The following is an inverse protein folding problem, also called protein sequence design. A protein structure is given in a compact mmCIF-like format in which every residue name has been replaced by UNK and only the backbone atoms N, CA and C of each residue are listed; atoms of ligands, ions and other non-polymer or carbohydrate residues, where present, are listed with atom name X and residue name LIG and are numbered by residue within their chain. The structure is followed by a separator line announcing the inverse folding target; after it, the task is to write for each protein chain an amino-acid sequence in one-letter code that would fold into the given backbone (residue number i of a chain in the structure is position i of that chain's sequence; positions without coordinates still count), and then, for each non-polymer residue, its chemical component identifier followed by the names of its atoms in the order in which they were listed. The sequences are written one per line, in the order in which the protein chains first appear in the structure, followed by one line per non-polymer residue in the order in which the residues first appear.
data_IF_970345625255
#
_entry.id   IF_970345625255
#
_cell.length_a   1.000
_cell.length_b   1.000
_cell.length_c   1.000
_cell.angle_alpha   90.00
_cell.angle_beta   90.00
_cell.angle_gamma   90.00
#
_symmetry.space_group_name_H-M   'P 1'
#
loop_
_entity.id
_entity.type
_entity.pdbx_description
1 polymer ?
#
# COMPACT_ATOMS: atom_id res chain seq x y z
N UNK A 1 10.40 16.95 3.37
CA UNK A 1 8.79 17.21 4.36
C UNK A 1 7.94 15.96 4.11
N UNK A 2 6.84 15.43 3.02
CA UNK A 2 5.92 14.50 3.01
C UNK A 2 6.72 12.96 3.82
N UNK A 3 7.87 12.69 3.11
CA UNK A 3 8.08 11.14 3.50
C UNK A 3 8.45 11.43 4.98
N UNK A 4 8.85 12.31 5.68
CA UNK A 4 9.62 12.06 6.97
C UNK A 4 8.38 12.46 7.61
N UNK A 5 7.23 13.52 7.61
CA UNK A 5 5.92 13.21 7.94
C UNK A 5 5.30 12.20 8.52
N UNK A 6 5.76 11.37 7.32
CA UNK A 6 5.19 10.17 7.08
C UNK A 6 5.79 8.76 7.78
N UNK A 7 7.29 8.92 8.39
CA UNK A 7 7.98 8.26 8.67
C UNK A 7 8.85 7.47 8.08
N UNK A 8 8.93 7.57 6.36
CA UNK A 8 9.16 6.67 5.40
C UNK A 8 10.69 7.67 5.02
N UNK A 9 11.66 6.28 5.08
CA UNK A 9 12.75 6.59 4.37
C UNK A 9 13.04 7.57 2.98
N UNK A 10 14.12 8.07 2.64
CA UNK A 10 14.40 9.32 2.04
C UNK A 10 14.61 8.07 0.65
N UNK A 11 15.64 6.94 0.80
CA UNK A 11 16.05 5.73 0.02
C UNK A 11 14.93 5.15 -0.29
N UNK A 12 13.65 4.69 0.49
CA UNK A 12 12.72 4.18 -0.12
C UNK A 12 12.14 3.80 -1.15
N UNK A 13 11.72 3.07 -1.66
CA UNK A 13 10.85 3.42 -3.11
C UNK A 13 9.07 3.18 -2.61
N UNK A 14 8.46 4.88 -2.70
CA UNK A 14 7.28 4.56 -2.55
C UNK A 14 6.05 4.77 -3.88
N UNK A 15 4.73 3.64 -3.39
CA UNK A 15 3.93 3.33 -4.33
C UNK A 15 2.83 4.13 -2.95
N UNK A 16 2.29 4.96 -3.98
CA UNK A 16 0.84 5.31 -3.85
C UNK A 16 -0.18 4.43 -3.96
N UNK A 17 -1.08 4.07 -3.62
CA UNK A 17 -2.34 2.78 -4.09
C UNK A 17 -3.33 3.43 -3.42
N UNK A 18 -4.47 4.05 -4.39
CA UNK A 18 -5.78 5.04 -4.31
C UNK A 18 -6.89 3.26 -4.78
N UNK A 19 -7.44 2.88 -3.53
CA UNK A 19 -8.30 1.79 -3.85
C UNK A 19 -9.92 2.05 -4.39
N UNK A 20 -9.88 3.26 -3.93
CA UNK A 20 -10.88 4.19 -4.33
C UNK A 20 -11.51 5.50 -2.89
N UNK A 21 -12.77 6.20 -3.43
CA UNK A 21 -13.18 6.19 -2.20
C UNK A 21 -14.62 5.96 -1.31
N UNK A 22 -15.00 5.63 -2.26
CA UNK A 22 -16.60 4.78 -1.86
C UNK A 22 -16.03 3.21 -1.55
N UNK A 23 -17.16 2.84 -0.41
CA UNK A 23 -16.95 1.75 0.51
C UNK A 23 -16.77 0.71 -0.57
N UNK A 24 -17.53 0.41 -1.51
CA UNK A 24 -18.30 -0.77 -2.22
C UNK A 24 -16.84 -0.96 -3.74
N UNK A 25 -16.06 0.38 -3.46
CA UNK A 25 -15.02 0.17 -4.60
C UNK A 25 -14.25 -0.58 -3.55
N UNK A 26 -13.63 -0.15 -2.22
CA UNK A 26 -12.76 -0.90 -1.44
C UNK A 26 -13.07 -2.21 -1.41
N UNK A 27 -13.99 -2.10 -1.01
CA UNK A 27 -14.51 -3.99 -0.91
C UNK A 27 -14.43 -4.65 -1.88
N UNK A 28 -14.60 -3.98 -3.07
CA UNK A 28 -14.25 -5.18 -4.52
C UNK A 28 -13.30 -5.09 -5.19
N UNK A 29 -12.00 -4.08 -4.93
CA UNK A 29 -11.07 -3.66 -5.46
C UNK A 29 -9.83 -3.85 -4.30
N UNK A 30 -9.77 -3.01 -3.61
CA UNK A 30 -8.64 -3.12 -2.65
C UNK A 30 -7.78 -4.15 -1.79
N UNK A 31 -8.28 -5.51 -2.01
CA UNK A 31 -7.49 -6.71 -2.24
C UNK A 31 -6.62 -6.85 -3.42
N UNK A 32 -7.26 -7.12 -4.49
CA UNK A 32 -6.32 -6.75 -5.98
C UNK A 32 -5.67 -5.97 -6.18
N UNK A 33 -6.17 -4.41 -5.54
CA UNK A 33 -4.98 -3.04 -5.81
C UNK A 33 -3.74 -3.66 -4.96
N UNK A 34 -3.65 -4.24 -3.40
CA UNK A 34 -3.03 -4.36 -2.94
C UNK A 34 -1.91 -5.14 -3.34
N UNK A 35 -2.37 -6.44 -4.06
CA UNK A 35 -1.58 -7.51 -4.55
C UNK A 35 -1.49 -7.17 -5.58
N UNK A 36 -1.64 -6.02 -6.72
CA UNK A 36 -0.83 -5.58 -7.87
C UNK A 36 0.06 -4.48 -7.39
N UNK A 37 0.04 -4.15 -6.07
CA UNK A 37 0.88 -3.37 -5.93
C UNK A 37 2.27 -4.22 -5.78
N UNK A 38 1.90 -5.27 -4.32
CA UNK A 38 3.33 -5.96 -4.05
C UNK A 38 4.16 -6.26 -5.86
N UNK A 39 3.16 -7.09 -6.36
CA UNK A 39 3.45 -7.51 -7.65
C UNK A 39 4.20 -6.77 -8.24
N UNK A 40 3.86 -5.82 -8.64
CA UNK A 40 4.67 -4.38 -9.17
C UNK A 40 5.82 -4.03 -8.44
N UNK A 41 5.88 -3.92 -7.02
CA UNK A 41 7.51 -3.69 -6.31
C UNK A 41 8.19 -4.42 -6.96
N UNK A 42 7.73 -6.40 -6.48
CA UNK A 42 8.29 -7.01 -6.73
C UNK A 42 9.57 -7.39 -8.12
N UNK A 43 8.34 -6.80 -8.97
CA UNK A 43 9.15 -6.52 -10.28
C UNK A 43 10.29 -5.53 -10.46
N UNK A 44 10.06 -4.71 -9.98
CA UNK A 44 10.95 -2.81 -10.30
C UNK A 44 11.69 -3.31 -9.39
N UNK A 45 11.57 -3.56 -8.12
CA UNK A 45 12.66 -4.00 -6.70
C UNK A 45 13.48 -5.23 -7.04
N UNK A 46 14.05 -5.98 -8.22
CA UNK A 46 14.70 -7.59 -8.15
C UNK A 46 15.59 -7.48 -7.08
N UNK A 47 15.47 -8.34 -6.08
CA UNK A 47 16.31 -8.84 -5.23
C UNK A 47 17.01 -7.83 -4.43
N UNK A 48 16.22 -6.40 -4.75
CA UNK A 48 16.11 -5.31 -3.57
C UNK A 48 17.22 -5.06 -4.02
N UNK A 49 18.31 -4.82 -5.19
CA UNK A 49 19.09 -3.92 -5.80
C UNK A 49 18.80 -2.49 -5.72
N UNK A 50 17.50 -1.97 -6.16
CA UNK A 50 17.29 -0.50 -6.54
C UNK A 50 17.25 0.12 -5.40
N UNK A 51 16.64 -0.30 -4.75
CA UNK A 51 15.90 0.42 -3.40
C UNK A 51 16.23 -0.20 -2.21
N UNK A 52 16.36 0.17 -1.25
CA UNK A 52 17.06 -0.62 0.09
C UNK A 52 15.73 -1.05 1.23
N UNK A 53 14.73 -0.55 0.33
CA UNK A 53 12.93 -0.55 1.04
C UNK A 53 12.11 -0.23 -0.06
N UNK A 54 10.61 -0.59 0.21
CA UNK A 54 9.60 -0.46 -0.41
C UNK A 54 8.41 -0.14 0.65
N UNK A 55 7.62 0.88 0.30
CA UNK A 55 6.79 1.12 1.18
C UNK A 55 5.69 1.38 0.54
N UNK A 56 4.16 0.68 0.88
CA UNK A 56 2.78 1.23 -0.01
C UNK A 56 2.08 2.33 0.67
N UNK A 57 1.98 3.36 0.31
CA UNK A 57 1.03 4.51 0.95
C UNK A 57 -0.60 4.38 0.46
N UNK A 58 -1.28 4.10 1.64
CA UNK A 58 -2.69 4.21 0.95
C UNK A 58 -3.32 5.41 1.87
N UNK A 59 -3.71 6.31 1.05
CA UNK A 59 -4.51 7.35 1.48
C UNK A 59 -6.06 7.11 2.01
N UNK A 60 -6.71 7.38 2.69
CA UNK A 60 -8.20 6.86 3.20
C UNK A 60 -8.67 8.26 3.43
N UNK A 61 -9.48 8.16 2.70
CA UNK A 61 -10.45 9.39 2.84
C UNK A 61 -11.41 9.38 4.10
N UNK A 62 -11.59 8.35 5.03
CA UNK A 62 -12.10 8.07 6.04
C UNK A 62 -12.31 6.86 7.16
N UNK A 63 -12.35 6.94 7.51
CA UNK A 63 -12.10 5.48 9.15
C UNK A 63 -12.81 4.73 8.92
N UNK A 64 -13.49 4.84 8.24
CA UNK A 64 -14.48 3.48 7.67
C UNK A 64 -13.56 2.86 6.65
N UNK A 65 -12.73 3.23 5.51
CA UNK A 65 -12.38 2.77 4.34
C UNK A 65 -10.70 2.57 5.11
N UNK A 66 -10.06 3.11 6.53
CA UNK A 66 -9.07 2.74 6.91
C UNK A 66 -9.14 1.26 7.44
N UNK A 67 -10.10 1.36 8.59
CA UNK A 67 -10.60 0.14 9.42
C UNK A 67 -10.31 -0.90 8.01
N UNK A 68 -11.33 -0.74 7.17
CA UNK A 68 -11.73 -1.64 5.74
C UNK A 68 -10.46 -2.36 5.34
N UNK A 69 -9.48 -1.33 5.23
CA UNK A 69 -8.01 -1.99 4.03
C UNK A 69 -7.08 -2.34 5.41
N UNK A 70 -7.34 -2.13 6.73
CA UNK A 70 -6.65 -2.07 7.71
C UNK A 70 -6.85 -4.05 7.80
N UNK A 71 -7.88 -4.04 7.59
CA UNK A 71 -8.60 -5.63 8.05
C UNK A 71 -8.12 -6.17 6.85
N UNK A 72 -7.74 -5.98 5.72
CA UNK A 72 -7.45 -6.68 4.32
C UNK A 72 -6.42 -6.66 4.51
N UNK A 73 -5.13 -5.71 4.62
CA UNK A 73 -4.18 -6.31 5.01
C UNK A 73 -3.39 -6.85 6.14
N UNK A 74 -4.16 -6.64 7.06
CA UNK A 74 -3.79 -8.34 8.03
C UNK A 74 -4.15 -9.38 7.57
N UNK A 75 -5.36 -9.40 6.78
CA UNK A 75 -5.47 -10.81 6.52
C UNK A 75 -4.33 -11.47 5.59
N UNK A 76 -4.12 -10.23 4.83
CA UNK A 76 -3.10 -11.12 3.72
C UNK A 76 -1.41 -11.49 5.17
N UNK A 77 -1.17 -10.77 5.66
CA UNK A 77 -0.09 -10.66 6.51
C UNK A 77 0.01 -12.43 7.12
N UNK A 78 -1.52 -12.81 7.13
CA UNK A 78 -1.39 -13.78 8.19
C UNK A 78 -1.67 -15.26 6.85
N UNK A 79 -1.52 -15.06 5.54
CA UNK A 79 -1.09 -16.01 4.76
C UNK A 79 0.31 -15.84 3.91
#
# INVERSE_FOLDING_TARGET
RARADLGIPADALVVGLLPGSRLSEVRLLGDLFIQAAEQAVARVNVGGQLYRSAVLVIPCVNEKIRSLLTEIVAKRNLT
#
